data_IF_173024918498
#
_entry.id   IF_173024918498
#
_cell.length_a   1.000
_cell.length_b   1.000
_cell.length_c   1.000
_cell.angle_alpha   90.00
_cell.angle_beta   90.00
_cell.angle_gamma   90.00
#
_symmetry.space_group_name_H-M   'P 1'
#
loop_
_entity.id
_entity.type
_entity.pdbx_description
1 polymer ?
#
# COMPACT_ATOMS: atom_id res chain seq x y z
N UNK A 1 -24.17 -9.50 4.35
CA UNK A 1 -23.02 -10.44 4.98
C UNK A 1 -21.86 -10.40 3.87
N UNK A 2 -21.48 -9.74 2.54
CA UNK A 2 -20.81 -9.27 2.04
C UNK A 2 -19.66 -8.74 2.69
N UNK A 3 -20.10 -7.45 3.41
CA UNK A 3 -18.92 -6.48 4.44
C UNK A 3 -18.88 -6.72 5.38
N UNK A 4 -19.82 -7.68 6.33
CA UNK A 4 -18.90 -8.18 7.69
C UNK A 4 -17.90 -9.44 6.71
N UNK A 5 -17.80 -10.40 5.46
CA UNK A 5 -16.99 -10.93 5.01
C UNK A 5 -15.33 -9.95 5.41
N UNK A 6 -15.74 -8.70 4.67
CA UNK A 6 -14.96 -8.05 3.80
C UNK A 6 -13.47 -7.69 4.97
N UNK A 7 -14.69 -6.92 6.21
CA UNK A 7 -14.20 -7.08 7.54
C UNK A 7 -13.30 -7.84 8.26
N UNK A 8 -13.68 -9.37 7.77
CA UNK A 8 -12.95 -10.24 8.49
C UNK A 8 -11.57 -10.44 7.80
N UNK A 9 -11.59 -10.23 6.49
CA UNK A 9 -10.51 -10.29 5.93
C UNK A 9 -9.05 -9.63 6.15
N UNK A 10 -10.35 -7.88 6.39
CA UNK A 10 -9.06 -7.19 6.74
C UNK A 10 -8.51 -7.16 8.10
N UNK A 11 -9.01 -7.57 8.75
CA UNK A 11 -8.33 -8.09 10.04
C UNK A 11 -7.73 -9.33 10.53
N UNK A 12 -8.18 -10.23 9.03
CA UNK A 12 -7.06 -11.29 9.62
C UNK A 12 -5.74 -10.70 8.25
N UNK A 13 -5.52 -10.12 7.50
CA UNK A 13 -4.90 -9.04 7.04
C UNK A 13 -3.89 -8.01 7.77
N UNK A 14 -4.16 -7.79 8.31
CA UNK A 14 -3.96 -6.70 9.69
C UNK A 14 -3.29 -7.55 11.17
N UNK A 15 -3.75 -8.71 11.16
CA UNK A 15 -3.13 -9.49 11.90
C UNK A 15 -1.66 -9.87 11.27
N UNK A 16 -1.92 -10.83 10.36
CA UNK A 16 -0.93 -11.31 9.43
C UNK A 16 0.65 -9.89 9.58
N UNK A 17 -0.08 -9.08 9.26
CA UNK A 17 1.05 -7.80 8.82
C UNK A 17 1.82 -7.93 10.18
N UNK A 18 1.02 -7.99 11.39
CA UNK A 18 1.81 -7.70 12.54
C UNK A 18 2.45 -8.84 13.19
N UNK A 19 2.35 -9.66 12.49
CA UNK A 19 3.05 -11.33 12.60
C UNK A 19 4.05 -11.34 11.87
N UNK A 20 4.34 -11.07 10.31
CA UNK A 20 5.21 -10.98 9.62
C UNK A 20 6.42 -9.84 10.01
N UNK A 21 5.44 -8.25 10.49
CA UNK A 21 6.59 -7.47 10.90
C UNK A 21 7.58 -7.53 12.23
N UNK A 22 6.68 -8.19 12.78
CA UNK A 22 7.29 -9.11 14.23
C UNK A 22 8.68 -9.39 14.07
N UNK A 23 7.96 -10.87 13.06
CA UNK A 23 9.53 -12.14 12.55
C UNK A 23 9.95 -11.01 11.60
N UNK A 24 9.94 -10.10 10.67
CA UNK A 24 10.95 -9.74 9.89
C UNK A 24 11.90 -8.34 11.18
N UNK A 25 11.81 -7.90 12.02
CA UNK A 25 12.51 -7.62 12.97
C UNK A 25 13.13 -8.44 14.41
N UNK A 26 12.86 -9.41 13.85
CA UNK A 26 13.68 -10.70 14.80
C UNK A 26 15.53 -10.62 14.35
N UNK A 27 16.26 -10.92 15.27
CA UNK A 27 17.30 -10.79 14.71
C UNK A 27 18.22 -11.99 14.01
N UNK A 28 19.45 -12.03 13.81
CA UNK A 28 19.94 -13.26 12.61
C UNK A 28 20.19 -14.27 13.99
N UNK A 29 19.96 -15.41 12.87
CA UNK A 29 19.85 -16.59 13.68
C UNK A 29 20.48 -17.78 13.15
N UNK A 30 20.83 -18.76 13.17
CA UNK A 30 21.64 -19.53 12.44
C UNK A 30 21.19 -20.38 11.08
N UNK A 31 19.97 -20.27 11.04
CA UNK A 31 19.45 -20.56 9.52
C UNK A 31 19.88 -19.14 9.14
N UNK A 32 18.77 -17.94 9.75
CA UNK A 32 18.75 -16.50 8.76
C UNK A 32 20.05 -15.93 9.22
N UNK A 33 21.34 -16.34 8.87
CA UNK A 33 22.55 -15.23 8.92
C UNK A 33 21.98 -14.09 8.80
N UNK A 34 21.66 -13.29 8.03
CA UNK A 34 21.59 -11.93 7.80
C UNK A 34 20.18 -11.55 8.18
N UNK A 35 19.64 -12.12 9.25
CA UNK A 35 18.18 -11.44 9.66
C UNK A 35 17.13 -11.73 8.68
N UNK A 36 16.32 -11.63 9.09
CA UNK A 36 14.75 -11.86 8.45
C UNK A 36 14.19 -10.95 7.96
N UNK A 37 14.61 -9.62 7.61
CA UNK A 37 14.35 -8.55 7.02
C UNK A 37 13.76 -8.79 5.82
N UNK A 38 13.93 -9.33 5.10
CA UNK A 38 13.13 -10.03 3.59
C UNK A 38 12.07 -10.22 3.73
N UNK A 39 11.43 -10.69 4.97
CA UNK A 39 10.11 -11.04 5.21
C UNK A 39 9.15 -10.27 5.43
N UNK A 40 9.42 -8.68 5.56
CA UNK A 40 8.37 -7.64 5.18
C UNK A 40 8.57 -7.43 3.74
N UNK A 41 9.58 -7.20 3.09
CA UNK A 41 9.27 -6.95 1.51
C UNK A 41 8.43 -8.23 0.97
N UNK A 42 8.20 -9.48 1.65
CA UNK A 42 7.34 -10.64 1.16
C UNK A 42 6.48 -10.13 1.06
N UNK A 43 6.19 -9.69 2.63
CA UNK A 43 5.11 -9.74 2.86
C UNK A 43 4.17 -8.31 1.98
N UNK A 44 4.98 -7.48 2.00
CA UNK A 44 4.39 -6.49 0.98
C UNK A 44 4.12 -6.42 -0.41
N UNK A 45 4.89 -7.62 -0.97
CA UNK A 45 4.44 -8.08 -2.50
C UNK A 45 3.48 -9.05 -2.63
N UNK A 46 3.22 -9.70 -1.61
CA UNK A 46 1.85 -10.18 -1.83
C UNK A 46 0.64 -9.54 -1.12
N UNK A 47 0.80 -8.70 -0.05
CA UNK A 47 -0.17 -7.08 0.11
C UNK A 47 -0.60 -6.31 -1.38
N UNK A 48 0.71 -6.01 -1.85
CA UNK A 48 0.57 -4.62 -3.21
C UNK A 48 -0.49 -6.00 -4.41
N UNK A 49 -0.34 -7.50 -4.06
CA UNK A 49 -0.45 -8.31 -5.62
C UNK A 49 -2.09 -8.47 -5.21
N UNK A 50 -2.54 -8.90 -3.71
CA UNK A 50 -4.15 -7.97 -3.30
C UNK A 50 -4.94 -6.80 -3.68
N UNK A 51 -3.78 -5.62 -3.36
CA UNK A 51 -4.59 -4.37 -3.90
C UNK A 51 -4.18 -4.64 -5.47
N UNK A 52 -3.13 -4.90 -6.14
CA UNK A 52 -3.58 -4.55 -7.57
C UNK A 52 -5.00 -6.09 -8.13
N UNK A 53 -5.27 -7.02 -7.65
CA UNK A 53 -6.14 -7.55 -7.90
C UNK A 53 -7.40 -7.23 -7.79
N UNK A 54 -8.05 -6.36 -6.53
CA UNK A 54 -9.12 -5.58 -6.42
C UNK A 54 -8.95 -4.14 -7.44
N UNK A 55 -7.94 -3.86 -7.68
CA UNK A 55 -7.67 -2.62 -8.29
C UNK A 55 -8.14 -2.97 -9.71
N UNK A 56 -7.93 -3.85 -10.43
CA UNK A 56 -8.50 -4.19 -11.79
C UNK A 56 -9.59 -4.45 -11.64
N UNK A 57 -10.47 -5.46 -10.73
CA UNK A 57 -12.30 -5.72 -10.50
C UNK A 57 -12.82 -3.97 -10.02
N UNK A 58 -11.90 -3.26 -9.31
CA UNK A 58 -12.64 -1.66 -9.15
C UNK A 58 -12.99 -1.21 -10.62
N UNK A 59 -11.40 -1.19 -11.37
CA UNK A 59 -11.69 -0.49 -12.64
C UNK A 59 -13.04 -1.12 -13.27
N UNK A 60 -12.85 -3.01 -13.58
CA UNK A 60 -14.03 -3.16 -14.20
C UNK A 60 -15.43 -2.91 -13.95
N UNK A 61 -16.02 -2.66 -12.60
CA UNK A 61 -16.97 -2.11 -12.05
C UNK A 61 -17.21 -0.49 -12.03
N UNK A 62 -15.91 0.03 -12.12
CA UNK A 62 -16.61 1.30 -12.47
C UNK A 62 -16.87 1.55 -13.66
N UNK A 63 -16.42 0.89 -14.58
CA UNK A 63 -16.80 1.02 -16.36
C UNK A 63 -17.94 0.39 -16.32
N UNK A 64 -18.43 0.06 -15.82
CA UNK A 64 -19.59 -0.62 -15.57
C UNK A 64 -20.57 -0.05 -15.63
N UNK A 65 -20.29 0.68 -14.21
CA UNK A 65 -21.37 1.61 -13.56
C UNK A 65 -21.39 2.96 -14.72
N UNK A 66 -20.54 3.11 -15.32
CA UNK A 66 -20.07 4.28 -16.46
C UNK A 66 -21.00 4.06 -17.46
N UNK A 67 -21.20 2.94 -17.80
CA UNK A 67 -22.24 1.94 -18.96
C UNK A 67 -23.57 2.53 -18.55
N UNK A 68 -23.88 1.86 -17.43
CA UNK A 68 -25.06 1.07 -16.86
C UNK A 68 -25.46 1.86 -15.18
N UNK A 69 -25.69 3.39 -15.31
CA UNK A 69 -25.44 3.79 -14.80
C UNK A 69 -27.11 3.82 -13.32
N UNK A 70 -26.45 3.61 -12.15
CA UNK A 70 -27.80 3.12 -11.25
C UNK A 70 -27.67 4.50 -9.98
N UNK A 71 -29.28 4.54 -9.71
CA UNK A 71 -29.10 5.53 -8.68
C UNK A 71 -28.93 5.40 -7.09
N UNK A 72 -27.84 6.00 -6.51
CA UNK A 72 -27.74 5.68 -5.34
C UNK A 72 -28.93 6.35 -4.39
N UNK A 73 -29.12 5.05 -3.55
CA UNK A 73 -30.32 5.20 -2.52
C UNK A 73 -29.52 5.62 -1.39
N UNK A 74 -30.06 7.04 -1.18
CA UNK A 74 -29.59 7.50 0.36
C UNK A 74 -30.13 6.97 1.16
N UNK A 75 -29.45 6.98 2.38
CA UNK A 75 -30.09 6.87 3.30
C UNK A 75 -29.26 7.51 4.74
N UNK A 76 -29.91 8.37 5.45
CA UNK A 76 -29.44 9.28 6.66
C UNK A 76 -28.28 7.86 7.73
N UNK A 77 -28.50 7.48 7.92
CA UNK A 77 -28.05 6.22 8.52
C UNK A 77 -26.52 6.25 8.14
N UNK A 78 -26.69 5.43 6.52
CA UNK A 78 -25.59 5.05 5.87
C UNK A 78 -24.45 6.28 5.21
N UNK A 79 -25.18 7.56 5.51
CA UNK A 79 -24.20 8.89 5.11
C UNK A 79 -23.36 8.81 6.77
N UNK A 80 -24.19 8.87 7.75
CA UNK A 80 -23.20 9.13 9.24
C UNK A 80 -21.71 8.01 9.35
N UNK A 81 -22.54 6.68 9.21
CA UNK A 81 -21.49 5.87 9.33
C UNK A 81 -20.21 5.81 8.10
N UNK A 82 -20.53 6.32 6.92
CA UNK A 82 -19.54 7.11 6.16
C UNK A 82 -18.39 8.09 6.64
N UNK A 83 -19.16 8.49 7.61
CA UNK A 83 -18.76 10.31 8.11
C UNK A 83 -17.57 9.63 8.68
N UNK A 84 -17.94 8.76 9.60
CA UNK A 84 -17.74 7.98 10.89
C UNK A 84 -16.26 7.28 10.28
N UNK A 85 -16.69 6.35 9.24
CA UNK A 85 -15.71 5.68 8.32
C UNK A 85 -14.73 6.60 7.83
N UNK A 86 -14.73 7.23 7.38
CA UNK A 86 -14.07 8.20 6.65
C UNK A 86 -13.17 8.67 7.90
N UNK A 87 -13.44 9.50 8.79
CA UNK A 87 -12.87 10.15 10.02
C UNK A 87 -11.54 8.83 10.81
N UNK A 88 -12.55 7.99 10.83
CA UNK A 88 -11.79 6.89 11.31
C UNK A 88 -10.54 6.38 10.72
N UNK A 89 -10.55 6.16 9.00
CA UNK A 89 -9.58 5.74 8.29
C UNK A 89 -8.90 7.02 7.83
N UNK A 90 -9.21 7.91 7.77
CA UNK A 90 -8.12 9.04 7.71
C UNK A 90 -7.34 8.93 8.75
N UNK A 91 -7.69 9.27 9.98
CA UNK A 91 -6.65 9.06 11.36
C UNK A 91 -5.75 7.83 11.13
N UNK A 92 -5.70 6.84 10.06
CA UNK A 92 -5.10 5.79 10.32
C UNK A 92 -4.36 5.82 9.27
N UNK A 93 -5.02 6.39 8.09
CA UNK A 93 -3.45 6.58 7.13
C UNK A 93 -2.66 7.74 7.52
N UNK A 94 -3.36 8.83 8.41
CA UNK A 94 -2.59 10.02 8.69
C UNK A 94 -0.94 9.42 9.75
N UNK A 95 -1.88 8.18 10.63
CA UNK A 95 -0.29 7.67 11.21
C UNK A 95 0.20 6.97 10.79
N UNK A 96 -0.38 5.82 9.51
CA UNK A 96 0.41 5.37 8.30
C UNK A 96 1.50 6.12 7.88
N UNK A 97 1.00 7.03 7.32
CA UNK A 97 2.45 7.58 6.59
C UNK A 97 3.35 8.31 7.24
N UNK A 98 2.65 8.83 8.66
CA UNK A 98 4.04 9.37 9.52
C UNK A 98 4.72 8.06 10.30
N UNK A 99 4.49 7.13 10.30
CA UNK A 99 5.23 5.70 10.28
C UNK A 99 6.24 5.39 9.09
N UNK A 100 5.41 5.37 8.27
CA UNK A 100 6.35 5.22 6.18
C UNK A 100 7.46 5.98 6.53
N UNK A 101 7.17 7.62 7.00
CA UNK A 101 8.28 8.45 6.65
C UNK A 101 9.59 8.53 7.25
N UNK A 102 9.25 7.40 8.26
CA UNK A 102 10.25 7.06 9.47
C UNK A 102 10.86 5.91 9.23
N UNK A 103 10.00 4.76 8.59
CA UNK A 103 10.90 3.24 9.04
C UNK A 103 11.15 3.12 7.54
N UNK A 104 10.52 3.72 6.02
CA UNK A 104 10.41 3.03 4.93
C UNK A 104 9.58 1.52 4.77
N UNK A 105 8.80 1.51 6.06
CA UNK A 105 8.64 0.37 5.65
C UNK A 105 7.10 -0.29 4.20
N UNK A 106 8.02 -1.43 3.52
CA UNK A 106 6.77 -1.71 1.74
C UNK A 106 5.77 -1.89 2.97
N UNK A 107 5.47 -3.13 3.74
CA UNK A 107 4.55 -3.64 4.36
C UNK A 107 3.62 -2.99 4.81
N UNK A 108 3.87 -1.80 5.21
CA UNK A 108 2.95 -0.72 6.04
C UNK A 108 2.78 0.62 4.59
N UNK A 109 3.49 0.63 3.55
CA UNK A 109 3.10 1.28 2.22
C UNK A 109 2.22 0.53 1.99
N UNK A 110 1.84 -1.02 1.43
CA UNK A 110 1.10 -2.05 0.98
C UNK A 110 -0.09 -2.04 1.83
N UNK A 111 -0.74 -1.90 2.82
CA UNK A 111 -1.41 -1.51 3.57
C UNK A 111 -1.72 -0.36 4.23
N UNK A 112 -1.28 0.35 3.84
CA UNK A 112 -1.91 2.19 4.07
C UNK A 112 -2.44 2.33 2.45
N UNK A 113 -1.92 1.79 1.36
CA UNK A 113 -3.02 1.78 0.33
C UNK A 113 -3.79 1.54 -0.03
N UNK A 114 -4.17 0.31 0.69
CA UNK A 114 -5.51 -0.42 0.98
C UNK A 114 -6.57 0.53 1.20
N UNK A 115 -6.27 1.00 2.84
CA UNK A 115 -6.84 2.24 3.21
C UNK A 115 -7.11 2.98 2.88
N UNK A 116 -6.17 3.70 2.00
CA UNK A 116 -6.18 4.99 1.10
C UNK A 116 -7.38 5.11 0.23
N UNK A 117 -7.50 3.39 -0.18
CA UNK A 117 -8.44 3.27 -1.44
C UNK A 117 -9.72 3.28 -0.90
N UNK A 118 -10.26 2.59 0.59
CA UNK A 118 -11.15 2.76 0.81
C UNK A 118 -12.17 4.18 1.21
N UNK A 119 -10.84 5.24 2.08
CA UNK A 119 -10.92 6.59 1.84
C UNK A 119 -11.47 7.00 0.79
N UNK A 120 -10.36 7.34 -0.39
CA UNK A 120 -11.17 7.80 -1.62
C UNK A 120 -11.99 7.11 -2.00
N UNK A 121 -12.58 6.00 -2.08
CA UNK A 121 -14.08 5.27 -2.27
C UNK A 121 -15.04 5.95 -1.13
N UNK A 122 -15.02 6.25 -0.01
CA UNK A 122 -16.04 6.79 0.97
C UNK A 122 -15.91 8.12 0.26
N UNK A 123 -15.12 8.83 -0.05
CA UNK A 123 -15.10 10.62 0.05
C UNK A 123 -15.84 10.37 -1.69
N UNK A 124 -15.16 9.44 -2.72
CA UNK A 124 -16.15 8.96 -4.16
C UNK A 124 -17.32 9.03 -4.22
N UNK A 125 -18.35 8.24 -3.20
CA UNK A 125 -19.56 8.25 -2.83
C UNK A 125 -19.90 9.20 -2.64
N UNK A 126 -19.49 9.91 -1.15
CA UNK A 126 -20.06 11.20 -0.99
C UNK A 126 -19.83 12.46 -2.34
N UNK A 127 -19.03 12.09 -2.47
CA UNK A 127 -19.14 13.52 -4.09
C UNK A 127 -20.23 13.16 -5.25
N UNK A 128 -20.21 11.70 -5.20
CA UNK A 128 -20.94 11.51 -6.22
C UNK A 128 -22.80 11.61 -6.00
N UNK A 129 -22.79 11.39 -4.58
CA UNK A 129 -24.11 11.67 -4.08
C UNK A 129 -24.51 13.41 -4.22
N UNK A 130 -23.98 14.09 -4.48
CA UNK A 130 -23.91 15.48 -4.45
C UNK A 130 -24.04 15.84 -5.91
N UNK A 131 -23.27 15.09 -6.39
CA UNK A 131 -23.21 15.44 -8.27
C UNK A 131 -24.53 14.69 -8.83
N UNK A 132 -24.70 13.40 -8.18
CA UNK A 132 -26.10 12.99 -8.81
C UNK A 132 -27.48 13.76 -8.95
N UNK A 133 -27.84 14.25 -7.47
CA UNK A 133 -28.62 15.59 -7.85
C UNK A 133 -29.12 16.47 -8.85
N UNK A 134 -28.08 16.56 -9.26
CA UNK A 134 -27.97 17.43 -10.25
C UNK A 134 -28.39 17.40 -12.02
N UNK A 135 -26.90 16.47 -12.57
CA UNK A 135 -26.77 16.23 -14.05
C UNK A 135 -25.76 15.49 -14.25
N UNK A 136 -25.47 14.57 -13.10
CA UNK A 136 -24.51 13.21 -13.38
C UNK A 136 -24.21 12.34 -12.88
N UNK A 137 -25.16 11.39 -13.53
CA UNK A 137 -25.26 9.93 -12.79
C UNK A 137 -24.13 8.94 -13.40
N UNK A 138 -23.22 9.22 -13.86
CA UNK A 138 -21.88 8.54 -14.11
C UNK A 138 -20.82 8.91 -13.11
N UNK A 139 -21.40 9.91 -12.32
CA UNK A 139 -20.17 10.01 -10.79
C UNK A 139 -19.44 9.10 -10.34
N UNK A 140 -20.18 8.16 -9.79
CA UNK A 140 -19.49 7.20 -9.08
C UNK A 140 -18.75 6.21 -10.05
N UNK A 141 -19.19 5.82 -11.22
CA UNK A 141 -17.88 4.93 -11.92
C UNK A 141 -16.77 5.78 -12.64
N UNK A 142 -16.91 6.96 -13.02
CA UNK A 142 -15.72 7.86 -12.87
C UNK A 142 -14.82 7.80 -12.01
N UNK A 143 -15.40 8.13 -10.38
CA UNK A 143 -14.57 7.90 -9.38
C UNK A 143 -13.95 6.73 -8.91
N UNK A 144 -14.85 5.68 -9.48
CA UNK A 144 -14.23 4.27 -9.22
C UNK A 144 -13.64 3.91 -9.90
N UNK A 145 -13.29 4.56 -11.43
CA UNK A 145 -12.34 3.87 -11.86
C UNK A 145 -10.69 4.93 -11.95
N UNK A 146 -10.76 6.10 -11.35
CA UNK A 146 -9.96 7.15 -11.35
C UNK A 146 -9.60 6.47 -10.04
N UNK A 147 -9.56 5.96 -8.83
CA UNK A 147 -9.50 5.64 -7.30
C UNK A 147 -8.93 3.80 -7.81
N UNK A 148 -9.36 3.08 -9.02
CA UNK A 148 -8.96 2.02 -9.50
C UNK A 148 -7.70 1.89 -10.20
N UNK A 149 -7.30 3.33 -11.34
CA UNK A 149 -6.05 3.77 -11.64
C UNK A 149 -5.01 3.90 -10.55
N UNK A 150 -5.18 4.69 -9.62
CA UNK A 150 -4.88 5.41 -8.13
C UNK A 150 -3.90 3.92 -7.61
N UNK A 151 -4.83 3.09 -7.65
CA UNK A 151 -4.19 1.60 -6.95
C UNK A 151 -2.98 0.97 -7.99
N UNK A 152 -3.44 0.80 -8.66
CA UNK A 152 -2.83 0.19 -9.62
C UNK A 152 -1.38 0.66 -9.97
N UNK A 153 -1.27 2.28 -9.68
CA UNK A 153 -0.25 2.42 -10.28
C UNK A 153 1.03 2.29 -8.78
N UNK A 154 0.33 2.34 -7.61
CA UNK A 154 0.70 2.52 -6.00
C UNK A 154 0.82 0.80 -6.02
N UNK A 155 0.16 -0.32 -6.23
CA UNK A 155 0.33 -1.40 -6.15
C UNK A 155 1.83 -1.48 -7.25
N UNK A 156 1.40 -1.56 -8.18
CA UNK A 156 2.60 -1.45 -8.82
C UNK A 156 4.52 -1.07 -8.65
N UNK A 157 4.05 0.16 -7.99
CA UNK A 157 5.30 0.82 -7.50
C UNK A 157 5.64 -0.29 -5.77
N UNK A 158 5.06 -0.68 -5.26
CA UNK A 158 5.21 -1.81 -3.93
C UNK A 158 5.91 -2.77 -4.59
N UNK A 159 4.97 -3.60 -5.27
CA UNK A 159 5.87 -4.76 -6.15
C UNK A 159 7.14 -4.62 -6.77
N UNK A 160 7.24 -3.69 -7.81
CA UNK A 160 8.51 -3.24 -7.95
C UNK A 160 9.36 -2.71 -6.77
N UNK A 161 9.37 -2.44 -5.75
CA UNK A 161 10.28 -2.04 -5.29
C UNK A 161 10.62 -2.90 -4.06
N UNK A 162 9.73 -4.06 -3.52
CA UNK A 162 9.24 -5.39 -2.97
C UNK A 162 10.60 -6.40 -3.51
N UNK A 163 10.38 -6.39 -4.98
CA UNK A 163 11.02 -7.03 -5.90
C UNK A 163 12.53 -6.70 -5.75
N UNK A 164 12.45 -5.72 -5.94
CA UNK A 164 14.01 -5.08 -5.81
C UNK A 164 14.80 -5.58 -4.74
N UNK A 165 14.00 -5.23 -3.15
CA UNK A 165 14.56 -5.90 -2.04
C UNK A 165 14.92 -7.41 -1.83
N UNK A 166 13.93 -8.16 -2.55
CA UNK A 166 14.29 -9.13 -2.66
C UNK A 166 15.29 -10.07 -3.30
N UNK A 167 15.57 -8.91 -4.05
CA UNK A 167 16.46 -9.83 -5.05
C UNK A 167 18.01 -8.75 -5.44
N UNK A 168 18.18 -8.42 -3.70
CA UNK A 168 19.33 -8.03 -3.55
C UNK A 168 19.75 -6.80 -4.67
N UNK A 169 19.02 -5.78 -4.75
CA UNK A 169 19.25 -4.87 -5.49
C UNK A 169 20.46 -3.89 -4.76
N UNK A 170 21.15 -3.79 -5.83
CA UNK A 170 22.58 -2.68 -4.90
C UNK A 170 22.05 -1.56 -4.90
N UNK A 171 22.72 -0.85 -3.35
CA UNK A 171 22.75 0.53 -3.37
C UNK A 171 22.86 1.62 -4.36
N UNK A 172 22.75 2.83 -4.26
CA UNK A 172 22.74 3.97 -5.19
C UNK A 172 24.25 4.16 -4.98
N UNK A 173 24.55 4.64 -6.65
CA UNK A 173 25.78 5.42 -6.72
C UNK A 173 26.26 6.16 -5.93
N UNK A 174 25.37 6.56 -5.43
CA UNK A 174 26.07 8.40 -4.10
C UNK A 174 26.39 7.24 -3.11
N UNK A 175 25.63 6.45 -2.06
CA UNK A 175 25.90 5.64 -1.60
C UNK A 175 26.77 5.01 -1.57
N UNK A 176 27.13 3.92 -2.94
CA UNK A 176 28.23 3.06 -3.01
C UNK A 176 29.87 4.35 -3.19
N UNK A 177 29.68 5.38 -3.69
CA UNK A 177 30.93 6.02 -3.55
C UNK A 177 31.18 6.65 -2.14
N UNK A 178 30.14 7.31 -1.03
CA UNK A 178 30.41 7.58 0.04
C UNK A 178 30.86 6.25 0.80
N UNK A 179 30.54 5.01 0.66
CA UNK A 179 31.23 3.55 1.25
C UNK A 179 32.84 3.43 0.97
N UNK A 180 32.97 3.57 -0.38
CA UNK A 180 34.15 3.70 -1.24
C UNK A 180 34.90 5.04 -0.55
N UNK A 181 34.65 6.06 -0.49
CA UNK A 181 35.19 7.00 -0.19
C UNK A 181 35.44 6.97 1.87
N UNK A 182 34.86 5.90 2.11
CA UNK A 182 35.26 6.07 4.18
C UNK A 182 35.97 4.92 3.94
N UNK A 183 35.82 3.96 3.13
CA UNK A 183 37.26 2.59 3.19
C UNK A 183 38.56 3.11 2.65
N UNK A 184 38.46 4.00 1.86
CA UNK A 184 39.79 4.55 1.06
C UNK A 184 40.61 5.41 1.82
N UNK A 185 39.91 6.25 2.91
CA UNK A 185 40.21 7.11 3.62
C UNK A 185 40.66 6.39 5.24
N UNK A 186 40.99 5.35 5.52
CA UNK A 186 41.36 4.62 6.79
C UNK A 186 43.27 4.18 6.43
N UNK A 187 43.74 4.34 7.10
CA UNK A 187 45.18 4.25 7.12
C UNK A 187 45.49 2.78 7.10
N UNK A 188 46.07 2.00 5.87
CA UNK A 188 46.14 0.89 5.64
C UNK A 188 45.36 -0.05 4.25
N UNK A 189 43.88 0.91 4.12
CA UNK A 189 43.50 0.36 3.06
C UNK A 189 44.27 0.82 1.71
N UNK A 190 44.45 -0.45 0.97
CA UNK A 190 45.26 -0.31 -0.29
C UNK A 190 44.46 -0.17 -1.27
N UNK A 191 43.24 -0.19 -1.38
CA UNK A 191 42.18 -0.44 -2.61
C UNK A 191 40.95 -1.62 -2.04
N UNK A 192 39.50 -1.20 -2.56
CA UNK A 192 38.21 -2.25 -2.51
C UNK A 192 38.08 -2.53 -3.72
N UNK A 193 37.97 -3.91 -3.59
CA UNK A 193 37.15 -4.96 -4.84
C UNK A 193 36.62 -5.74 -4.56
N UNK A 194 35.55 -5.65 -5.91
CA UNK A 194 34.27 -6.40 -5.46
C UNK A 194 33.11 -6.08 -4.91
N UNK A 195 33.09 -4.68 -4.52
CA UNK A 195 31.67 -4.30 -3.78
C UNK A 195 31.01 -4.72 -3.71
N UNK A 196 30.01 -5.45 -2.93
CA UNK A 196 28.96 -5.83 -3.28
C UNK A 196 28.02 -5.32 -1.94
N UNK A 197 26.54 -4.49 -2.27
CA UNK A 197 25.75 -4.29 -1.66
C UNK A 197 24.46 -4.46 -1.95
N UNK A 198 23.25 -4.38 -0.87
CA UNK A 198 21.86 -4.92 -1.17
C UNK A 198 21.22 -4.20 0.42
#
# INVERSE_FOLDING_TARGET
LASATDSILDLFASIMNVVILRFALAPADKEHKFGHGKAESLAGLVQAAFVLGSALLLVFNGVDRIINPQQIIRTEVGMLVSIVAIVLTLSLVMLQKYVINRTKSVAISADALHYQSDLLLNLGVLAALFLSQGYWLQADGVFTVAVGIFLLIGAGKIIWTSVHHLMDHELTDEELNTIRAIVLAHEGAYGLHELRTR
#
